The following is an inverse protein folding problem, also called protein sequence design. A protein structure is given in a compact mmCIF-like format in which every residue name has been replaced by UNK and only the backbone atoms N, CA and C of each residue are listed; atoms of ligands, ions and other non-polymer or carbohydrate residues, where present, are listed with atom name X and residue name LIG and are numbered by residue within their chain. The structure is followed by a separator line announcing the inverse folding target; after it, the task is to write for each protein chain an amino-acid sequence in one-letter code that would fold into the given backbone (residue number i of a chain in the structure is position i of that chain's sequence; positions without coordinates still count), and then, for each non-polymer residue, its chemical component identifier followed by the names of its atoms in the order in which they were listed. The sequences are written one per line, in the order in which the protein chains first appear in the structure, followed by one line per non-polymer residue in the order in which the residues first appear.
data_IF_291596965743
#
_entry.id   IF_291596965743
#
_cell.length_a   1.000
_cell.length_b   1.000
_cell.length_c   1.000
_cell.angle_alpha   90.00
_cell.angle_beta   90.00
_cell.angle_gamma   90.00
#
_symmetry.space_group_name_H-M   'P 1'
#
loop_
_entity.id
_entity.type
_entity.pdbx_description
1 polymer ?
#
# COMPACT_ATOMS: atom_id res chain seq x y z
N UNK A 1 -10.52 31.85 72.32
CA UNK A 1 -9.74 31.79 71.77
C UNK A 1 -9.19 30.59 70.65
N UNK A 2 -9.44 29.48 70.76
CA UNK A 2 -8.58 28.19 70.10
C UNK A 2 -9.61 28.22 68.93
N UNK A 3 -10.45 28.46 68.09
CA UNK A 3 -11.24 28.40 66.96
C UNK A 3 -10.53 28.66 65.70
N UNK A 4 -9.62 30.18 66.10
CA UNK A 4 -8.80 30.45 64.39
C UNK A 4 -7.57 29.80 64.37
N UNK A 5 -7.14 29.05 65.24
CA UNK A 5 -6.27 28.07 65.45
C UNK A 5 -5.90 27.39 65.02
N UNK A 6 -6.98 26.49 65.02
CA UNK A 6 -7.54 25.11 64.69
C UNK A 6 -7.64 25.12 63.06
N UNK A 7 -8.64 26.15 62.42
CA UNK A 7 -8.90 26.56 61.23
C UNK A 7 -7.61 26.52 60.36
N UNK A 8 -6.65 27.50 60.61
CA UNK A 8 -5.00 27.65 60.51
C UNK A 8 -4.31 26.03 60.01
N UNK A 9 -4.47 25.48 61.19
CA UNK A 9 -3.69 24.55 61.42
C UNK A 9 -4.57 22.91 60.02
N UNK A 10 -5.41 23.25 60.06
CA UNK A 10 -6.96 21.70 59.17
C UNK A 10 -6.13 22.61 57.66
N UNK A 11 -5.92 24.29 57.69
CA UNK A 11 -5.21 24.84 55.98
C UNK A 11 -4.08 24.52 55.92
N UNK A 12 -2.98 24.65 57.12
CA UNK A 12 -1.63 24.04 56.70
C UNK A 12 -1.76 22.57 56.03
N UNK A 13 -2.35 21.89 56.99
CA UNK A 13 -2.37 20.48 56.56
C UNK A 13 -2.74 19.97 55.34
N UNK A 14 -3.92 20.70 54.73
CA UNK A 14 -4.53 20.87 53.66
C UNK A 14 -3.58 21.29 52.48
N UNK A 15 -2.75 22.34 52.72
CA UNK A 15 -1.38 22.56 51.68
C UNK A 15 -0.22 22.09 52.12
N UNK A 16 0.24 21.28 53.16
CA UNK A 16 1.13 20.27 52.47
C UNK A 16 1.13 19.25 52.28
N UNK A 17 -0.48 18.30 51.35
CA UNK A 17 -0.74 17.57 51.27
C UNK A 17 -1.16 17.96 49.58
N UNK A 18 -1.29 19.45 49.73
CA UNK A 18 -1.52 19.83 48.03
C UNK A 18 0.24 20.13 47.74
N UNK A 19 1.05 20.44 48.26
CA UNK A 19 2.37 20.94 48.22
C UNK A 19 3.24 19.39 47.93
N UNK A 20 2.73 18.20 48.43
CA UNK A 20 3.09 16.77 48.27
C UNK A 20 2.71 16.00 46.98
N UNK A 21 1.38 16.48 46.86
CA UNK A 21 1.20 15.84 45.43
C UNK A 21 1.26 16.63 44.25
N UNK A 22 1.91 17.96 44.38
CA UNK A 22 3.04 18.80 43.75
C UNK A 22 4.17 18.12 43.12
N UNK A 23 4.95 17.77 44.03
CA UNK A 23 6.02 17.52 44.42
C UNK A 23 6.19 16.02 43.66
N UNK A 24 4.91 15.23 43.95
CA UNK A 24 5.22 13.55 43.45
C UNK A 24 4.58 13.89 42.32
N UNK A 25 3.81 14.92 41.09
CA UNK A 25 4.31 15.34 39.79
C UNK A 25 4.69 15.77 39.22
N UNK A 26 5.70 16.58 40.07
CA UNK A 26 6.97 17.09 39.48
C UNK A 26 8.01 16.10 39.22
N UNK A 27 7.94 14.93 40.18
CA UNK A 27 9.10 13.66 39.85
C UNK A 27 8.57 12.83 39.35
N UNK A 28 7.06 12.99 38.73
CA UNK A 28 6.76 11.60 37.41
C UNK A 28 7.16 12.36 36.22
N UNK A 29 7.03 13.79 36.36
CA UNK A 29 7.23 14.55 34.89
C UNK A 29 8.54 14.69 34.88
N UNK A 30 9.65 14.53 35.75
CA UNK A 30 11.21 14.69 35.44
C UNK A 30 11.88 13.77 35.03
N UNK A 31 11.15 12.03 35.36
CA UNK A 31 11.16 10.46 34.88
C UNK A 31 10.57 10.26 34.20
N UNK A 32 9.28 11.16 33.19
CA UNK A 32 9.27 10.92 31.65
C UNK A 32 9.91 12.02 30.98
N UNK A 33 10.26 12.90 31.28
CA UNK A 33 11.27 13.73 30.56
C UNK A 33 12.73 13.01 30.93
N UNK A 34 13.29 12.55 31.37
CA UNK A 34 14.34 11.84 31.33
C UNK A 34 14.54 10.55 30.53
N UNK A 35 12.59 9.78 30.36
CA UNK A 35 12.86 8.81 29.55
C UNK A 35 12.99 8.95 28.28
N UNK A 36 12.29 10.00 27.60
CA UNK A 36 11.98 11.00 26.48
C UNK A 36 13.66 11.34 25.69
N UNK A 37 14.09 11.68 27.24
CA UNK A 37 15.73 12.01 26.76
C UNK A 37 16.75 10.92 26.30
N UNK A 38 16.20 9.66 26.70
CA UNK A 38 16.87 8.79 26.68
C UNK A 38 16.43 7.76 25.05
N UNK A 39 15.19 7.95 24.99
CA UNK A 39 15.09 7.38 23.71
C UNK A 39 14.82 7.92 22.62
N UNK A 40 15.36 9.97 22.60
CA UNK A 40 15.98 10.36 21.55
C UNK A 40 17.25 10.44 21.51
N UNK A 41 18.20 10.52 22.67
CA UNK A 41 19.61 9.53 21.96
C UNK A 41 19.96 8.41 21.66
N UNK A 42 18.82 7.26 21.75
CA UNK A 42 18.81 5.99 20.92
C UNK A 42 18.55 6.66 19.83
N UNK A 43 17.72 7.10 19.40
CA UNK A 43 17.08 6.93 18.23
C UNK A 43 18.53 8.24 17.11
N UNK A 44 18.67 8.86 17.94
CA UNK A 44 20.20 9.89 17.33
C UNK A 44 20.71 9.50 16.90
N UNK A 45 21.55 7.79 17.83
CA UNK A 45 22.40 7.31 17.86
C UNK A 45 22.11 6.02 16.55
N UNK A 46 21.09 5.53 16.29
CA UNK A 46 20.30 4.67 15.07
C UNK A 46 20.55 5.36 13.72
N UNK A 47 19.89 6.37 13.97
CA UNK A 47 19.73 7.65 13.01
C UNK A 47 21.76 7.82 12.26
N UNK A 48 22.43 8.00 13.21
CA UNK A 48 23.94 7.81 12.91
C UNK A 48 24.34 7.20 11.84
N UNK A 49 24.10 5.95 12.67
CA UNK A 49 24.50 4.34 12.26
C UNK A 49 23.97 4.16 10.71
N UNK A 50 22.42 4.99 10.66
CA UNK A 50 22.03 4.41 9.29
C UNK A 50 22.20 5.33 7.88
N UNK A 51 22.82 6.48 8.95
CA UNK A 51 23.86 7.17 7.85
C UNK A 51 24.99 6.93 7.60
N UNK A 52 26.04 6.61 7.97
CA UNK A 52 27.07 5.83 7.61
C UNK A 52 26.60 4.87 7.21
N UNK A 53 26.24 3.56 6.88
CA UNK A 53 25.75 2.36 5.99
C UNK A 53 25.40 3.05 4.96
N UNK A 54 24.73 4.24 4.80
CA UNK A 54 24.29 5.02 3.41
C UNK A 54 25.43 5.54 3.04
N UNK A 55 26.39 6.31 3.78
CA UNK A 55 27.72 6.75 2.81
C UNK A 55 28.43 5.52 2.75
N UNK A 56 28.25 4.06 3.02
CA UNK A 56 29.05 3.22 2.70
C UNK A 56 28.58 2.39 1.33
N UNK A 57 27.09 2.36 1.17
CA UNK A 57 26.20 2.16 -0.20
C UNK A 57 26.57 3.13 -1.40
N UNK A 58 26.98 4.80 -0.99
CA UNK A 58 27.07 5.58 -1.77
C UNK A 58 28.85 5.09 -2.52
N UNK A 59 29.51 5.19 -1.51
CA UNK A 59 31.07 4.41 -1.79
C UNK A 59 31.03 3.39 -3.22
N UNK A 60 30.06 2.19 -2.12
CA UNK A 60 30.26 0.87 -3.44
C UNK A 60 29.81 1.40 -4.62
N UNK A 61 29.04 1.95 -4.56
CA UNK A 61 27.69 2.57 -5.93
C UNK A 61 28.46 3.45 -6.99
N UNK A 62 29.70 4.25 -6.48
CA UNK A 62 30.89 5.36 -7.36
C UNK A 62 31.76 4.38 -7.69
N UNK A 63 32.35 2.91 -6.79
CA UNK A 63 33.38 2.67 -6.97
C UNK A 63 32.97 1.55 -8.66
N UNK A 64 31.50 0.72 -8.52
CA UNK A 64 30.85 -0.06 -9.64
C UNK A 64 30.55 1.23 -10.70
N UNK A 65 30.35 2.41 -10.74
CA UNK A 65 29.96 3.79 -11.60
C UNK A 65 31.59 3.68 -12.28
N UNK A 66 32.75 3.68 -11.61
CA UNK A 66 33.51 3.61 -12.28
C UNK A 66 34.15 2.51 -12.76
N UNK A 67 34.19 1.18 -12.62
CA UNK A 67 34.50 0.42 -13.09
C UNK A 67 33.65 -0.17 -14.36
N UNK A 68 32.08 -0.02 -14.19
CA UNK A 68 31.31 0.02 -15.72
C UNK A 68 31.91 1.04 -16.70
N UNK A 69 32.49 2.24 -16.25
CA UNK A 69 32.92 3.21 -17.06
C UNK A 69 34.21 2.85 -17.86
N UNK A 70 35.45 1.83 -16.96
CA UNK A 70 36.12 0.99 -17.62
C UNK A 70 36.33 0.51 -18.71
N UNK A 71 34.97 -1.08 -18.18
CA UNK A 71 34.67 -1.64 -18.76
C UNK A 71 34.01 -1.44 -20.08
N UNK A 72 33.53 -0.17 -20.11
CA UNK A 72 32.64 0.26 -21.65
C UNK A 72 33.40 0.70 -22.30
N UNK A 73 34.70 1.35 -21.93
CA UNK A 73 35.67 1.76 -22.26
C UNK A 73 36.75 0.73 -23.56
N UNK A 74 36.89 -0.07 -22.70
CA UNK A 74 37.45 -1.81 -23.40
C UNK A 74 36.89 -2.14 -24.53
N UNK A 75 35.37 -2.55 -24.27
CA UNK A 75 34.77 -2.81 -25.52
C UNK A 75 34.47 -2.07 -26.33
N UNK A 76 34.51 -0.11 -26.46
CA UNK A 76 34.08 0.42 -27.31
C UNK A 76 35.59 0.12 -27.94
N UNK A 77 36.93 0.07 -27.38
CA UNK A 77 38.37 -0.29 -28.55
C UNK A 77 38.22 -1.50 -29.10
N UNK A 78 37.37 -2.58 -28.65
CA UNK A 78 37.78 -3.70 -29.09
C UNK A 78 36.77 -3.63 -30.12
N UNK A 79 35.42 -3.13 -30.36
CA UNK A 79 34.74 -2.59 -31.18
C UNK A 79 35.34 -2.48 -32.27
N UNK A 80 36.30 -1.06 -32.14
CA UNK A 80 36.93 -0.86 -33.11
C UNK A 80 38.07 -1.39 -34.10
N UNK A 81 38.71 -2.10 -33.20
CA UNK A 81 39.20 -3.46 -33.45
C UNK A 81 38.99 -4.25 -34.80
N UNK A 82 37.59 -4.79 -34.06
CA UNK A 82 36.24 -5.53 -35.01
C UNK A 82 36.23 -4.73 -36.32
N UNK A 83 35.60 -3.62 -36.03
CA UNK A 83 35.83 -2.73 -37.04
C UNK A 83 36.32 -2.77 -38.39
N UNK A 84 37.86 -2.33 -38.22
CA UNK A 84 39.19 -2.29 -38.53
C UNK A 84 39.41 -3.69 -39.03
N UNK A 85 39.60 -4.85 -38.71
CA UNK A 85 39.57 -5.86 -39.15
C UNK A 85 38.63 -6.51 -40.41
N UNK A 86 37.21 -6.32 -40.12
CA UNK A 86 36.07 -6.77 -40.88
C UNK A 86 36.51 -5.77 -42.40
N UNK A 87 36.60 -4.12 -42.45
CA UNK A 87 37.45 -3.73 -43.29
C UNK A 87 38.17 -3.79 -44.44
N UNK A 88 39.36 -4.62 -43.24
CA UNK A 88 40.19 -5.24 -44.22
C UNK A 88 40.04 -6.52 -44.88
N UNK A 89 39.38 -7.31 -44.16
CA UNK A 89 38.53 -8.52 -44.51
C UNK A 89 37.62 -8.36 -46.14
N UNK A 90 37.32 -7.22 -46.20
CA UNK A 90 36.51 -6.38 -47.14
C UNK A 90 37.14 -6.43 -48.20
N UNK A 91 38.19 -5.97 -48.36
CA UNK A 91 39.25 -5.07 -48.81
C UNK A 91 39.77 -6.33 -49.76
N UNK A 92 40.38 -7.78 -48.93
CA UNK A 92 40.96 -8.92 -49.64
C UNK A 92 40.26 -9.50 -50.85
N UNK A 93 38.77 -9.63 -49.95
CA UNK A 93 37.88 -10.32 -50.70
C UNK A 93 37.62 -9.34 -51.99
N UNK A 94 37.42 -8.36 -51.98
CA UNK A 94 37.38 -7.76 -53.52
C UNK A 94 38.56 -7.79 -54.13
N UNK A 95 39.99 -7.63 -53.63
CA UNK A 95 41.11 -7.83 -54.41
C UNK A 95 41.24 -9.02 -54.97
N UNK A 96 40.64 -10.38 -54.39
CA UNK A 96 40.58 -11.62 -54.61
C UNK A 96 39.87 -11.62 -56.14
N UNK A 97 38.74 -11.15 -55.76
CA UNK A 97 37.51 -11.10 -56.63
C UNK A 97 37.91 -10.44 -58.07
N UNK A 98 38.84 -9.55 -57.90
CA UNK A 98 39.76 -8.34 -58.75
C UNK A 98 40.48 -9.35 -60.14
N UNK A 99 41.23 -10.04 -59.32
CA UNK A 99 42.41 -10.90 -59.39
C UNK A 99 41.65 -12.04 -60.24
N UNK A 100 40.92 -12.77 -59.53
CA UNK A 100 39.97 -13.94 -60.31
C UNK A 100 39.07 -13.34 -61.46
N UNK A 101 39.22 -12.59 -61.84
CA UNK A 101 38.49 -11.65 -62.77
C UNK A 101 38.99 -11.56 -63.91
N UNK A 102 40.21 -11.10 -63.16
CA UNK A 102 41.45 -10.53 -64.53
C UNK A 102 42.14 -12.09 -65.16
N UNK A 103 42.26 -13.12 -64.19
CA UNK A 103 42.74 -14.25 -64.84
C UNK A 103 41.93 -14.90 -65.72
N UNK A 104 40.63 -14.68 -65.18
CA UNK A 104 39.76 -15.60 -66.06
C UNK A 104 39.37 -14.72 -67.91
N UNK A 105 39.57 -13.26 -67.49
CA UNK A 105 40.08 -12.59 -68.92
C UNK A 105 41.26 -13.18 -70.00
N UNK A 106 42.17 -13.27 -69.21
CA UNK A 106 43.64 -13.58 -69.77
C UNK A 106 43.94 -14.72 -69.74
N UNK A 107 43.03 -15.80 -70.28
CA UNK A 107 42.77 -17.41 -69.95
C UNK A 107 43.93 -17.80 -69.37
N UNK A 108 44.59 -17.09 -68.51
CA UNK A 108 46.05 -17.58 -67.63
C UNK A 108 45.66 -18.95 -66.71
N UNK A 109 45.78 -20.16 -66.80
CA UNK A 109 45.23 -21.04 -65.89
C UNK A 109 46.57 -20.82 -64.67
N UNK A 110 46.00 -20.91 -63.64
CA UNK A 110 46.22 -20.25 -62.39
C UNK A 110 46.66 -21.40 -61.94
N UNK A 111 48.34 -22.00 -61.40
CA UNK A 111 48.25 -22.91 -60.50
C UNK A 111 47.48 -23.70 -59.45
N UNK A 112 45.83 -23.90 -59.73
CA UNK A 112 45.34 -24.46 -58.33
C UNK A 112 46.76 -25.65 -57.63
N UNK A 113 46.92 -25.47 -56.25
CA UNK A 113 47.46 -26.31 -55.50
C UNK A 113 46.52 -27.04 -55.52
N UNK A 114 46.60 -28.96 -56.19
CA UNK A 114 45.43 -29.28 -55.71
C UNK A 114 45.06 -29.42 -54.52
N UNK A 115 43.46 -29.45 -54.31
CA UNK A 115 42.85 -29.91 -52.93
C UNK A 115 43.23 -31.43 -53.33
N UNK A 116 43.46 -32.61 -52.82
CA UNK A 116 43.25 -33.85 -52.92
C UNK A 116 42.06 -34.45 -53.47
N UNK A 117 40.99 -33.49 -53.28
CA UNK A 117 39.86 -34.13 -53.37
C UNK A 117 38.91 -33.22 -54.45
N UNK A 118 39.99 -33.17 -55.52
CA UNK A 118 39.48 -32.19 -57.05
C UNK A 118 39.96 -33.89 -58.12
N UNK A 119 39.28 -34.56 -58.49
CA UNK A 119 39.05 -35.82 -59.19
C UNK A 119 38.84 -34.96 -60.89
N UNK A 120 39.45 -34.08 -61.11
CA UNK A 120 39.32 -33.34 -63.02
C UNK A 120 40.36 -34.53 -63.37
N UNK A 121 39.94 -35.22 -64.23
CA UNK A 121 40.57 -35.75 -65.78
C UNK A 121 42.17 -35.75 -65.47
N UNK A 122 42.40 -36.71 -65.27
CA UNK A 122 43.23 -37.68 -66.03
C UNK A 122 42.87 -38.97 -66.77
N UNK A 123 43.03 -38.43 -68.32
CA UNK A 123 42.59 -39.25 -69.24
C UNK A 123 43.33 -40.84 -68.87
N UNK A 124 43.45 -41.62 -68.00
CA UNK A 124 43.16 -43.13 -68.32
C UNK A 124 42.14 -43.36 -69.03
N UNK A 125 42.03 -44.00 -69.66
CA UNK A 125 41.26 -44.98 -70.48
C UNK A 125 41.32 -46.28 -69.80
N UNK A 126 40.96 -46.44 -68.72
CA UNK A 126 40.19 -47.55 -67.76
C UNK A 126 39.99 -48.30 -68.89
N UNK A 127 40.24 -49.42 -69.71
CA UNK A 127 39.60 -50.61 -70.26
C UNK A 127 39.32 -51.41 -69.26
N UNK A 128 37.86 -50.66 -68.77
CA UNK A 128 37.40 -52.10 -67.84
C UNK A 128 36.80 -53.33 -68.61
N UNK A 129 37.60 -54.21 -68.00
CA UNK A 129 37.30 -55.73 -68.39
C UNK A 129 36.22 -56.04 -67.81
N UNK A 130 35.01 -56.06 -68.56
CA UNK A 130 33.68 -56.84 -68.22
C UNK A 130 33.69 -58.10 -68.43
N UNK A 131 34.61 -58.87 -68.50
CA UNK A 131 33.96 -60.57 -68.62
C UNK A 131 34.18 -61.21 -67.15
N UNK A 132 33.75 -60.50 -66.63
CA UNK A 132 33.66 -61.06 -65.02
C UNK A 132 31.95 -60.91 -64.79
N UNK A 133 31.45 -59.75 -65.54
CA UNK A 133 30.26 -59.78 -65.35
C UNK A 133 28.95 -60.52 -65.78
N UNK A 134 28.06 -61.03 -64.55
CA UNK A 134 26.93 -62.18 -65.07
C UNK A 134 26.22 -61.56 -66.55
N UNK A 135 25.48 -62.39 -67.24
CA UNK A 135 25.50 -62.22 -68.50
C UNK A 135 24.07 -61.26 -68.45
N UNK A 136 23.67 -61.06 -67.28
CA UNK A 136 22.32 -60.31 -66.82
C UNK A 136 23.07 -59.13 -67.06
N UNK A 137 24.25 -58.60 -66.71
CA UNK A 137 24.58 -57.43 -66.96
C UNK A 137 25.28 -57.11 -68.08
N UNK A 138 25.66 -58.11 -68.98
CA UNK A 138 26.70 -57.90 -70.26
C UNK A 138 24.89 -57.30 -71.41
N UNK A 139 24.01 -57.99 -71.04
CA UNK A 139 23.05 -57.12 -72.22
C UNK A 139 22.63 -55.91 -71.72
N UNK A 140 23.64 -54.73 -73.23
CA UNK A 140 22.78 -53.92 -73.48
C UNK A 140 21.37 -53.66 -72.80
N UNK A 141 20.90 -53.57 -71.58
CA UNK A 141 19.40 -52.38 -71.37
C UNK A 141 19.30 -51.98 -72.75
N UNK A 142 18.66 -52.15 -73.61
CA UNK A 142 17.87 -51.38 -74.55
C UNK A 142 17.71 -50.38 -74.48
N UNK A 143 18.11 -49.09 -75.24
CA UNK A 143 18.50 -47.83 -75.16
C UNK A 143 17.09 -47.36 -74.84
N UNK A 144 15.84 -48.16 -75.13
CA UNK A 144 14.27 -47.75 -75.07
C UNK A 144 13.92 -48.14 -73.13
N UNK A 145 14.63 -48.45 -72.70
CA UNK A 145 14.43 -48.96 -71.23
C UNK A 145 15.24 -48.48 -70.28
N UNK A 146 16.50 -48.17 -70.66
CA UNK A 146 17.43 -46.94 -70.23
C UNK A 146 16.23 -45.96 -70.25
N UNK A 147 16.19 -45.23 -71.26
CA UNK A 147 15.46 -43.99 -70.87
C UNK A 147 14.35 -43.94 -70.41
N UNK A 148 13.37 -45.19 -70.02
CA UNK A 148 12.14 -45.31 -69.48
C UNK A 148 12.54 -44.95 -67.99
N UNK A 149 13.62 -45.89 -67.75
CA UNK A 149 14.00 -45.29 -66.16
C UNK A 149 15.00 -44.08 -65.85
N UNK A 150 15.69 -43.50 -67.06
CA UNK A 150 16.13 -42.13 -66.60
C UNK A 150 14.99 -41.24 -66.58
N UNK A 151 14.04 -41.38 -67.29
CA UNK A 151 12.47 -40.36 -67.28
C UNK A 151 11.83 -40.66 -65.43
N UNK A 152 11.74 -41.95 -65.66
CA UNK A 152 11.55 -42.08 -63.96
C UNK A 152 12.16 -41.32 -62.96
N UNK A 153 13.36 -41.52 -62.85
CA UNK A 153 14.40 -41.24 -62.00
C UNK A 153 14.75 -39.37 -62.14
N UNK A 154 14.38 -38.76 -63.37
CA UNK A 154 14.11 -37.44 -63.38
C UNK A 154 13.16 -36.93 -63.10
N UNK A 155 11.67 -37.44 -62.91
CA UNK A 155 10.57 -37.43 -62.25
C UNK A 155 10.65 -37.57 -61.00
N UNK A 156 10.93 -38.74 -59.95
CA UNK A 156 11.06 -38.57 -58.78
C UNK A 156 11.89 -37.40 -58.27
N UNK A 157 12.95 -37.08 -58.89
CA UNK A 157 14.45 -36.58 -58.35
C UNK A 157 13.35 -34.72 -58.85
N UNK A 158 12.37 -34.78 -59.84
CA UNK A 158 11.72 -33.70 -59.95
C UNK A 158 10.44 -33.36 -58.78
N UNK A 159 9.56 -34.51 -58.40
CA UNK A 159 9.13 -34.69 -57.40
C UNK A 159 9.09 -34.34 -56.10
N UNK A 160 10.54 -35.12 -55.81
CA UNK A 160 11.66 -34.71 -54.21
C UNK A 160 11.97 -33.26 -53.86
N UNK A 161 12.30 -32.77 -55.56
CA UNK A 161 13.51 -31.04 -55.33
C UNK A 161 11.94 -30.45 -55.39
N UNK A 162 10.42 -30.39 -55.69
CA UNK A 162 9.29 -29.81 -55.51
C UNK A 162 8.42 -29.48 -54.14
N UNK A 163 9.06 -30.83 -53.48
CA UNK A 163 8.75 -31.08 -51.90
C UNK A 163 9.23 -30.85 -51.03
N UNK A 164 10.58 -30.61 -51.37
CA UNK A 164 12.53 -29.60 -50.46
C UNK A 164 11.49 -28.17 -50.99
N UNK A 165 11.91 -27.90 -52.18
CA UNK A 165 11.40 -26.37 -52.01
C UNK A 165 10.04 -25.77 -51.68
N UNK A 166 9.11 -26.43 -51.78
CA UNK A 166 7.65 -26.02 -50.44
C UNK A 166 8.32 -26.04 -49.35
N UNK A 167 8.93 -27.04 -48.73
CA UNK A 167 9.53 -27.19 -47.39
C UNK A 167 10.94 -26.45 -47.32
N UNK A 168 11.31 -25.29 -47.56
CA UNK A 168 12.17 -23.89 -47.34
C UNK A 168 12.40 -24.18 -45.61
N UNK A 169 13.94 -24.51 -44.93
CA UNK A 169 13.59 -24.52 -43.83
C UNK A 169 14.12 -23.26 -43.54
N UNK A 170 13.60 -22.66 -42.34
CA UNK A 170 13.51 -21.27 -42.15
C UNK A 170 14.80 -21.29 -41.01
N UNK A 171 16.27 -21.38 -41.57
CA UNK A 171 17.10 -21.45 -41.02
C UNK A 171 17.58 -20.44 -39.81
N UNK A 172 16.73 -19.54 -39.59
CA UNK A 172 16.85 -18.57 -38.43
C UNK A 172 15.21 -18.87 -37.41
N UNK A 173 14.70 -20.00 -37.55
CA UNK A 173 13.82 -20.06 -36.65
C UNK A 173 13.99 -20.57 -35.28
N UNK A 174 15.22 -20.96 -34.72
CA UNK A 174 15.81 -21.68 -33.52
C UNK A 174 16.77 -19.95 -33.11
N UNK A 175 16.92 -19.43 -33.61
CA UNK A 175 17.65 -18.18 -33.02
C UNK A 175 16.29 -17.00 -32.91
N UNK A 176 15.29 -17.42 -33.27
CA UNK A 176 13.71 -16.91 -33.35
C UNK A 176 13.46 -16.91 -31.81
N UNK A 177 13.16 -18.12 -32.12
CA UNK A 177 12.35 -19.22 -30.74
C UNK A 177 13.32 -18.84 -29.77
N UNK A 178 14.32 -19.15 -29.85
CA UNK A 178 15.73 -18.49 -28.64
C UNK A 178 15.26 -16.96 -27.88
N UNK A 179 15.33 -16.18 -28.84
CA UNK A 179 15.19 -14.57 -28.49
C UNK A 179 13.60 -14.17 -27.92
N UNK A 180 12.62 -15.46 -28.60
CA UNK A 180 11.18 -15.08 -28.38
C UNK A 180 11.25 -15.91 -27.01
N UNK A 181 11.72 -16.59 -26.18
CA UNK A 181 11.58 -17.20 -24.97
C UNK A 181 12.25 -16.73 -23.92
N UNK A 182 13.83 -16.13 -24.54
CA UNK A 182 13.81 -14.98 -23.15
C UNK A 182 13.17 -13.43 -23.08
N UNK A 183 12.34 -13.12 -23.90
CA UNK A 183 11.92 -12.22 -24.04
C UNK A 183 10.14 -12.56 -23.00
N UNK A 184 10.02 -13.70 -23.52
CA UNK A 184 8.82 -14.43 -22.58
C UNK A 184 8.87 -14.60 -20.90
N UNK A 185 10.59 -15.08 -20.36
CA UNK A 185 11.17 -15.07 -19.57
C UNK A 185 10.53 -13.19 -18.39
N UNK A 186 11.75 -12.59 -19.71
CA UNK A 186 11.72 -11.22 -18.68
C UNK A 186 10.16 -10.54 -18.65
N UNK A 187 9.23 -10.97 -19.55
CA UNK A 187 8.08 -10.28 -19.20
C UNK A 187 7.39 -11.14 -18.16
N UNK A 188 7.32 -12.46 -17.91
CA UNK A 188 6.95 -13.28 -16.87
C UNK A 188 7.61 -12.78 -15.54
N UNK A 189 8.68 -12.70 -15.65
CA UNK A 189 9.09 -12.07 -14.68
C UNK A 189 8.84 -10.61 -13.82
N UNK A 190 8.81 -9.85 -14.63
CA UNK A 190 8.17 -8.37 -14.20
C UNK A 190 6.99 -8.43 -13.96
N UNK A 191 6.21 -9.68 -14.68
CA UNK A 191 4.48 -9.44 -13.89
C UNK A 191 4.12 -10.53 -12.96
N UNK A 192 5.32 -11.17 -12.48
CA UNK A 192 5.03 -11.84 -11.12
C UNK A 192 5.85 -10.74 -10.30
N UNK A 193 6.60 -9.94 -10.54
CA UNK A 193 6.76 -8.94 -9.68
C UNK A 193 5.53 -8.10 -9.20
N UNK A 194 5.20 -7.35 -10.54
CA UNK A 194 4.07 -6.65 -10.04
C UNK A 194 2.86 -6.96 -9.43
N UNK A 195 2.74 -8.36 -9.93
CA UNK A 195 1.63 -8.85 -9.15
C UNK A 195 1.86 -9.14 -7.87
N UNK A 196 3.12 -9.33 -7.59
CA UNK A 196 3.68 -9.35 -6.11
C UNK A 196 3.28 -7.71 -5.37
N UNK A 197 3.83 -6.91 -5.72
CA UNK A 197 3.85 -5.45 -5.19
C UNK A 197 2.16 -5.61 -5.30
N UNK A 198 0.83 -6.02 -6.27
CA UNK A 198 -0.18 -5.23 -6.54
C UNK A 198 -0.90 -6.16 -4.85
N UNK A 199 -0.28 -7.50 -4.60
CA UNK A 199 -1.07 -8.24 -3.83
C UNK A 199 -0.23 -7.32 -2.39
N UNK A 200 0.71 -7.20 -1.83
CA UNK A 200 1.52 -6.39 -0.88
C UNK A 200 0.81 -4.95 -0.75
N UNK A 201 0.57 -4.29 -1.80
CA UNK A 201 -0.57 -2.73 -1.43
C UNK A 201 -2.01 -3.28 -1.20
N UNK A 202 -2.44 -4.29 -1.70
CA UNK A 202 -3.69 -4.82 -1.31
C UNK A 202 -4.16 -5.21 0.09
N UNK A 203 -3.14 -5.64 0.83
CA UNK A 203 -3.02 -6.60 1.76
C UNK A 203 -2.91 -5.30 3.01
N UNK A 204 -2.05 -4.25 2.48
CA UNK A 204 -1.24 -2.94 3.36
C UNK A 204 -3.28 -2.25 3.46
N UNK A 205 -3.50 -2.22 2.57
CA UNK A 205 -5.07 -1.35 2.05
C UNK A 205 -6.04 -2.09 2.87
N UNK A 206 -6.20 -3.52 2.57
CA UNK A 206 -7.21 -4.46 3.54
C UNK A 206 -7.20 -4.25 5.04
N UNK A 207 -5.74 -3.90 5.49
CA UNK A 207 -5.18 -4.13 6.91
C UNK A 207 -6.00 -2.68 7.51
N UNK A 208 -5.25 -1.17 6.74
CA UNK A 208 -6.00 0.01 7.40
C UNK A 208 -7.25 -0.50 6.65
N UNK A 209 -8.07 -0.68 5.78
CA UNK A 209 -9.75 -0.45 5.99
C UNK A 209 -10.31 -1.10 6.89
N UNK A 210 -9.77 -2.13 7.56
CA UNK A 210 -10.23 -2.63 8.50
C UNK A 210 -9.93 -2.44 9.82
N UNK A 211 -8.88 -1.79 10.02
CA UNK A 211 -8.69 -0.70 11.40
C UNK A 211 -9.64 0.40 11.73
N UNK A 212 -9.76 1.09 10.42
CA UNK A 212 -10.54 2.44 10.13
C UNK A 212 -11.75 1.78 10.44
N UNK A 213 -12.52 0.79 10.06
CA UNK A 213 -14.08 0.20 10.34
C UNK A 213 -14.05 0.26 11.85
N UNK A 214 -12.72 -0.44 12.38
CA UNK A 214 -12.99 -1.22 13.72
C UNK A 214 -13.15 0.14 14.78
N UNK A 215 -12.17 1.23 14.63
CA UNK A 215 -11.78 2.34 15.35
C UNK A 215 -13.46 2.97 15.10
N UNK A 216 -14.18 3.39 13.71
CA UNK A 216 -15.13 4.02 14.00
C UNK A 216 -16.40 3.28 13.81
N UNK A 217 -16.68 2.22 14.49
CA UNK A 217 -17.50 1.37 14.64
C UNK A 217 -17.34 1.10 16.30
N UNK A 218 -16.62 1.17 17.23
CA UNK A 218 -16.28 1.42 17.84
C UNK A 218 -17.06 2.82 18.36
N UNK A 219 -16.67 3.91 17.99
CA UNK A 219 -16.71 5.36 18.02
C UNK A 219 -18.59 5.78 17.94
N UNK A 220 -18.58 4.60 16.89
CA UNK A 220 -20.42 5.29 16.47
C UNK A 220 -21.17 4.05 17.48
N UNK A 221 -20.53 2.77 18.08
CA UNK A 221 -21.55 2.24 18.91
C UNK A 221 -21.66 3.00 20.45
N UNK A 222 -20.55 3.60 20.82
CA UNK A 222 -20.62 4.18 21.83
C UNK A 222 -21.58 5.68 21.89
N UNK A 223 -20.91 6.52 21.07
CA UNK A 223 -22.26 7.49 20.66
C UNK A 223 -23.58 7.47 20.82
N UNK A 224 -23.62 6.11 19.94
CA UNK A 224 -25.54 5.49 20.20
C UNK A 224 -26.09 5.20 20.57
N UNK A 225 -25.14 4.45 21.78
CA UNK A 225 -25.67 3.39 23.26
C UNK A 225 -25.58 5.51 24.22
N UNK A 226 -24.52 6.22 24.13
CA UNK A 226 -24.85 7.75 24.71
C UNK A 226 -25.67 8.21 24.38
N UNK A 227 -26.49 8.63 23.06
CA UNK A 227 -26.73 9.77 22.59
C UNK A 227 -28.57 9.41 23.26
N UNK A 228 -28.99 8.48 23.87
CA UNK A 228 -30.66 8.56 24.34
C UNK A 228 -30.48 8.72 25.41
N UNK A 229 -29.56 8.15 26.14
CA UNK A 229 -29.58 8.68 27.58
C UNK A 229 -29.28 10.53 27.88
N UNK A 230 -28.49 11.02 27.48
CA UNK A 230 -27.98 12.84 26.79
C UNK A 230 -29.27 13.56 26.53
N UNK A 231 -30.00 12.63 25.57
CA UNK A 231 -31.34 13.30 24.99
C UNK A 231 -32.12 13.33 26.36
N UNK A 232 -32.53 11.95 26.85
CA UNK A 232 -33.45 12.05 27.76
C UNK A 232 -32.84 12.82 28.98
N UNK A 233 -32.09 13.15 29.38
CA UNK A 233 -31.62 14.11 30.57
C UNK A 233 -32.04 15.69 29.85
N UNK A 234 -31.17 16.35 28.83
CA UNK A 234 -31.41 17.18 28.59
C UNK A 234 -32.88 17.47 27.98
N UNK A 235 -33.48 16.60 27.75
CA UNK A 235 -35.42 16.64 27.58
C UNK A 235 -36.28 16.97 28.98
N UNK A 236 -35.51 15.82 29.62
CA UNK A 236 -36.48 15.96 30.90
C UNK A 236 -36.99 17.07 31.50
N UNK A 237 -37.89 17.39 31.65
CA UNK A 237 -39.12 18.48 32.72
C UNK A 237 -39.91 18.08 33.64
N UNK A 238 -40.33 18.96 34.64
CA UNK A 238 -41.37 18.65 35.27
C UNK A 238 -42.57 18.03 34.34
N UNK A 239 -42.54 19.03 33.57
CA UNK A 239 -43.79 19.09 32.31
C UNK A 239 -44.13 17.48 31.84
N UNK A 240 -42.45 17.13 31.63
CA UNK A 240 -42.67 15.90 30.74
C UNK A 240 -41.57 14.81 30.92
N UNK A 241 -41.90 13.83 32.20
CA UNK A 241 -41.15 12.91 32.70
C UNK A 241 -40.30 12.14 32.77
N UNK A 242 -41.15 11.68 31.13
CA UNK A 242 -40.64 10.88 29.91
C UNK A 242 -39.17 11.00 29.43
N UNK A 243 -39.28 12.59 29.49
CA UNK A 243 -38.43 12.81 27.92
C UNK A 243 -38.39 12.52 26.85
N UNK A 244 -37.68 13.18 26.04
CA UNK A 244 -37.48 12.08 24.39
C UNK A 244 -36.85 11.45 24.24
N UNK A 245 -36.86 10.57 23.11
CA UNK A 245 -35.93 9.56 22.27
C UNK A 245 -34.93 10.19 21.32
N UNK A 246 -33.84 9.87 20.95
CA UNK A 246 -32.88 9.69 20.61
C UNK A 246 -32.58 8.55 19.36
N UNK A 247 -31.93 8.66 18.15
CA UNK A 247 -31.62 7.33 17.63
C UNK A 247 -31.15 7.80 16.84
N UNK A 248 -29.81 6.46 16.38
CA UNK A 248 -28.58 7.33 15.47
C UNK A 248 -28.39 6.37 14.75
N UNK A 249 -28.78 6.00 13.69
CA UNK A 249 -28.30 4.66 12.43
C UNK A 249 -27.49 4.71 11.35
N UNK A 250 -26.88 4.09 11.02
CA UNK A 250 -26.35 4.13 9.67
C UNK A 250 -27.33 3.32 8.57
N UNK A 251 -26.88 4.13 7.23
CA UNK A 251 -27.66 3.54 6.06
C UNK A 251 -27.15 2.27 5.73
N UNK A 252 -25.97 1.69 5.56
CA UNK A 252 -25.11 0.72 5.60
C UNK A 252 -24.32 0.65 7.00
N UNK A 253 -24.43 -0.62 7.13
CA UNK A 253 -23.50 -1.37 8.06
C UNK A 253 -22.13 -2.08 7.38
N UNK A 254 -22.36 -2.26 6.33
CA UNK A 254 -21.07 -3.17 6.06
C UNK A 254 -20.11 -1.91 5.50
N UNK A 255 -20.82 -0.96 4.98
CA UNK A 255 -20.14 0.35 4.23
C UNK A 255 -20.33 1.56 4.79
N UNK A 256 -20.19 1.75 5.80
CA UNK A 256 -20.18 2.83 6.81
C UNK A 256 -19.68 4.39 6.22
N UNK A 257 -18.60 4.54 5.20
CA UNK A 257 -17.90 5.39 4.42
C UNK A 257 -18.69 6.12 3.69
N UNK A 258 -19.62 5.44 2.74
CA UNK A 258 -20.27 5.89 1.43
C UNK A 258 -21.80 6.07 1.44
N UNK A 259 -22.01 5.80 2.71
CA UNK A 259 -23.56 6.43 2.78
C UNK A 259 -23.44 7.28 4.48
N UNK A 260 -24.47 7.77 4.30
CA UNK A 260 -24.54 8.91 5.53
C UNK A 260 -25.15 8.10 6.85
N UNK A 261 -24.94 8.96 7.93
CA UNK A 261 -25.52 8.44 9.10
C UNK A 261 -26.53 9.42 9.49
N UNK A 262 -27.79 8.81 9.78
CA UNK A 262 -29.07 9.02 10.09
C UNK A 262 -29.35 9.20 11.47
N UNK A 263 -29.51 10.85 11.80
CA UNK A 263 -30.21 10.93 13.27
C UNK A 263 -31.31 11.41 13.37
N UNK A 264 -32.16 10.72 14.44
CA UNK A 264 -33.52 10.94 14.43
C UNK A 264 -33.83 11.24 15.76
N UNK A 265 -34.85 12.10 16.03
CA UNK A 265 -35.13 12.30 17.35
C UNK A 265 -36.61 12.38 17.35
N UNK A 266 -36.89 12.14 19.16
CA UNK A 266 -38.24 12.31 19.23
C UNK A 266 -38.52 13.13 19.89
N UNK A 267 -38.76 14.46 19.93
CA UNK A 267 -39.24 15.14 21.44
C UNK A 267 -40.31 14.56 22.00
N UNK A 268 -40.60 15.31 23.08
CA UNK A 268 -41.32 14.30 24.61
C UNK A 268 -43.06 14.80 23.92
N UNK A 269 -43.41 15.52 23.49
CA UNK A 269 -44.75 15.48 22.68
C UNK A 269 -44.97 15.12 21.32
N UNK A 270 -43.95 14.84 20.58
CA UNK A 270 -44.31 14.76 18.96
C UNK A 270 -43.67 13.27 18.47
N UNK A 271 -44.46 12.77 17.38
CA UNK A 271 -43.90 11.93 16.57
C UNK A 271 -42.80 12.23 16.46
N UNK A 272 -41.92 10.19 15.61
CA UNK A 272 -40.76 10.37 15.08
C UNK A 272 -40.56 11.95 13.37
N UNK A 273 -39.81 12.35 13.54
CA UNK A 273 -39.45 13.20 12.76
C UNK A 273 -37.42 13.29 12.66
N UNK A 274 -37.42 13.97 10.96
CA UNK A 274 -36.22 14.08 10.72
C UNK A 274 -35.57 15.16 11.03
N UNK A 275 -34.18 15.47 11.47
CA UNK A 275 -33.66 16.48 11.38
C UNK A 275 -34.42 18.01 11.12
N UNK A 276 -34.54 17.94 9.86
CA UNK A 276 -35.11 18.90 9.49
C UNK A 276 -36.23 19.29 9.31
N UNK A 277 -37.39 18.73 9.89
CA UNK A 277 -38.89 19.14 10.82
C UNK A 277 -38.98 19.64 11.96
N UNK A 278 -37.71 19.65 12.58
CA UNK A 278 -38.16 19.98 14.48
C UNK A 278 -37.55 21.86 14.17
N UNK A 279 -38.25 21.80 14.98
CA UNK A 279 -38.16 23.57 15.56
C UNK A 279 -36.70 24.07 15.96
N UNK A 280 -36.80 25.38 15.77
CA UNK A 280 -35.46 25.66 16.07
C UNK A 280 -34.79 25.61 17.40
N UNK A 281 -35.67 25.52 18.77
CA UNK A 281 -35.00 25.27 19.77
C UNK A 281 -34.68 24.20 20.12
N UNK A 282 -35.60 22.86 19.29
CA UNK A 282 -35.48 21.51 19.02
C UNK A 282 -34.00 21.03 18.78
N UNK A 283 -34.31 21.47 17.82
CA UNK A 283 -32.43 21.29 16.64
C UNK A 283 -31.02 21.53 17.91
N UNK A 284 -31.68 22.44 18.50
CA UNK A 284 -30.50 23.40 19.02
C UNK A 284 -30.53 22.04 19.98
N UNK A 285 -31.41 21.90 21.32
CA UNK A 285 -31.14 20.68 22.37
C UNK A 285 -30.28 19.46 21.18
N UNK A 286 -31.08 19.29 20.14
CA UNK A 286 -30.30 17.66 19.76
C UNK A 286 -28.97 17.81 18.88
N UNK A 287 -28.86 19.09 18.84
CA UNK A 287 -27.41 19.24 18.27
C UNK A 287 -26.45 19.18 19.71
N UNK A 288 -26.58 19.81 20.62
CA UNK A 288 -26.30 19.93 22.24
C UNK A 288 -26.26 18.69 22.41
N UNK A 289 -26.69 17.67 22.63
CA UNK A 289 -27.36 16.04 22.85
C UNK A 289 -26.15 15.78 22.13
N UNK A 290 -25.70 15.60 20.43
CA UNK A 290 -25.00 15.35 19.87
C UNK A 290 -23.64 15.20 20.25
N UNK A 291 -23.17 16.61 20.43
CA UNK A 291 -21.84 17.46 21.06
C UNK A 291 -21.68 16.56 22.04
N UNK A 292 -22.80 16.60 23.35
CA UNK A 292 -21.96 15.89 24.43
C UNK A 292 -21.74 14.19 24.55
N UNK A 293 -22.89 13.91 23.74
CA UNK A 293 -22.43 12.12 23.25
C UNK A 293 -20.90 11.90 22.49
N UNK A 294 -19.94 12.90 21.59
CA UNK A 294 -19.52 12.36 21.20
C UNK A 294 -18.32 13.04 22.24
N UNK A 295 -18.46 14.25 23.49
CA UNK A 295 -17.35 14.72 24.16
C UNK A 295 -17.31 13.14 25.28
N UNK A 296 -18.30 12.48 25.14
CA UNK A 296 -18.20 11.11 26.40
C UNK A 296 -17.29 10.18 25.61
N UNK A 297 -17.01 10.40 24.31
CA UNK A 297 -16.11 9.41 23.53
C UNK A 297 -14.91 9.80 23.55
N UNK A 298 -14.29 10.82 23.16
CA UNK A 298 -13.51 11.57 23.67
C UNK A 298 -13.08 13.04 24.97
N UNK A 299 -12.76 12.91 25.98
CA UNK A 299 -12.98 13.88 26.44
C UNK A 299 -12.06 15.30 26.26
N UNK A 300 -12.61 16.37 25.18
CA UNK A 300 -11.61 17.51 24.96
C UNK A 300 -11.59 18.21 26.19
N UNK A 301 -10.22 18.85 26.49
CA UNK A 301 -10.07 19.62 27.53
C UNK A 301 -10.51 20.67 27.87
N UNK A 302 -11.42 21.31 26.66
CA UNK A 302 -12.30 22.52 26.48
C UNK A 302 -13.34 22.27 25.84
N UNK A 303 -14.44 23.19 25.69
CA UNK A 303 -15.62 23.39 24.85
C UNK A 303 -16.00 24.78 24.94
N UNK A 304 -15.81 25.98 23.92
CA UNK A 304 -16.52 27.31 23.89
C UNK A 304 -17.77 27.10 23.11
N UNK A 305 -18.72 27.66 23.32
CA UNK A 305 -20.08 27.76 22.83
C UNK A 305 -20.75 29.48 22.72
N UNK A 306 -21.15 29.42 21.59
CA UNK A 306 -21.38 31.01 21.65
C UNK A 306 -22.92 30.72 21.10
N UNK A 307 -23.81 31.72 21.64
CA UNK A 307 -25.41 32.14 21.52
C UNK A 307 -26.03 30.68 21.72
N UNK A 308 -25.65 29.78 22.22
CA UNK A 308 -26.53 27.96 22.38
C UNK A 308 -27.98 28.33 22.90
N UNK A 309 -28.22 29.27 23.88
CA UNK A 309 -29.31 29.68 24.29
C UNK A 309 -30.35 30.60 23.74
N UNK A 310 -30.04 31.36 22.79
CA UNK A 310 -30.58 32.30 22.31
C UNK A 310 -32.23 31.16 21.64
N UNK A 311 -32.30 30.05 21.42
CA UNK A 311 -33.65 29.68 20.73
C UNK A 311 -34.27 28.29 22.10
N UNK A 312 -33.46 28.62 23.21
CA UNK A 312 -33.94 27.79 23.70
C UNK A 312 -34.62 28.66 25.29
N UNK A 313 -35.63 28.19 25.62
CA UNK A 313 -36.24 28.36 26.40
C UNK A 313 -35.83 28.41 28.06
N UNK A 314 -35.42 29.84 29.03
CA UNK A 314 -34.78 29.40 30.33
C UNK A 314 -35.90 28.87 31.16
N UNK A 315 -35.84 27.70 31.26
CA UNK A 315 -36.37 26.56 32.68
C UNK A 315 -35.01 26.27 33.39
N UNK A 316 -35.38 26.80 34.85
CA UNK A 316 -33.95 26.73 35.57
C UNK A 316 -34.17 25.04 35.97
N UNK A 317 -32.85 24.62 35.29
CA UNK A 317 -32.51 22.99 35.94
C UNK A 317 -32.38 23.06 37.66
N UNK A 318 -33.45 22.34 38.15
CA UNK A 318 -33.55 22.22 40.02
C UNK A 318 -32.23 21.39 40.19
N UNK A 319 -31.42 21.61 41.38
CA UNK A 319 -30.97 20.58 42.20
C UNK A 319 -32.15 19.79 42.77
N UNK A 320 -32.09 18.57 43.12
CA UNK A 320 -33.19 18.30 44.00
C UNK A 320 -32.37 18.29 45.36
N UNK A 321 -32.90 19.40 46.32
CA UNK A 321 -32.72 19.74 47.85
C UNK A 321 -34.38 19.71 47.98
N UNK A 322 -34.22 18.79 49.46
CA UNK A 322 -35.63 18.68 49.98
C UNK A 322 -36.01 17.35 50.74
N UNK A 323 -35.44 17.18 51.61
CA UNK A 323 -36.16 17.07 52.88
C UNK A 323 -37.45 15.68 53.02
N UNK A 324 -36.61 14.17 53.72
CA UNK A 324 -37.62 13.62 54.44
C UNK A 324 -36.87 13.63 55.78
N UNK A 325 -37.77 14.32 56.35
CA UNK A 325 -38.27 14.01 57.84
C UNK A 325 -39.39 13.11 58.21
N UNK A 326 -39.44 11.69 58.99
CA UNK A 326 -40.02 11.13 58.96
C UNK A 326 -39.96 9.44 58.85
N UNK A 327 -39.65 8.95 60.31
CA UNK A 327 -39.89 7.64 60.85
C UNK A 327 -39.87 6.35 60.18
N UNK A 328 -38.60 6.06 60.63
CA UNK A 328 -38.12 4.48 61.14
C UNK A 328 -37.28 4.53 62.04
N UNK A 329 -38.04 3.87 63.18
CA UNK A 329 -37.14 3.69 63.95
C UNK A 329 -36.13 2.38 64.38
N UNK A 330 -34.77 2.33 65.20
CA UNK A 330 -34.36 1.55 66.02
C UNK A 330 -34.57 0.38 64.96
N UNK A 331 -32.74 0.26 65.14
CA UNK A 331 -31.80 -0.82 65.23
C UNK A 331 -30.22 -0.79 65.50
N UNK A 332 -29.97 -1.08 66.40
CA UNK A 332 -28.66 -1.22 67.25
C UNK A 332 -27.64 0.00 67.23
N UNK A 333 -26.99 0.07 68.26
CA UNK A 333 -25.62 0.00 69.06
C UNK A 333 -24.49 -0.83 68.56
N UNK A 334 -23.27 -0.61 68.01
CA UNK A 334 -22.41 -1.01 68.33
C UNK A 334 -21.68 -1.14 67.38
N UNK A 335 -19.71 -0.65 67.46
CA UNK A 335 -18.44 -1.02 67.08
C UNK A 335 -18.07 -0.24 66.38
N UNK A 336 -16.58 0.14 67.02
CA UNK A 336 -15.36 0.63 66.47
C UNK A 336 -14.96 0.02 65.43
N UNK A 337 -14.45 0.69 64.36
CA UNK A 337 -12.65 0.13 63.68
C UNK A 337 -12.87 -0.14 62.23
N UNK A 338 -11.71 0.61 61.81
CA UNK A 338 -11.19 -0.14 60.52
C UNK A 338 -11.60 0.55 58.72
N UNK A 339 -11.20 1.11 58.25
CA UNK A 339 -10.28 1.20 57.14
C UNK A 339 -10.89 0.29 55.84
N UNK A 340 -11.34 1.18 55.12
CA UNK A 340 -11.19 0.19 53.59
C UNK A 340 -11.85 0.74 52.78
N UNK A 341 -11.60 1.60 51.24
CA UNK A 341 -12.29 1.26 50.14
C UNK A 341 -13.34 2.17 49.85
N UNK A 342 -13.15 3.70 48.78
CA UNK A 342 -14.09 4.26 47.93
C UNK A 342 -14.79 3.38 46.84
N UNK A 343 -15.63 3.72 46.48
CA UNK A 343 -16.11 3.34 44.53
C UNK A 343 -16.68 4.49 44.26
N UNK A 344 -15.46 5.16 43.60
CA UNK A 344 -15.71 6.75 43.25
C UNK A 344 -17.04 7.00 42.12
N UNK A 345 -18.12 7.46 42.45
CA UNK A 345 -19.27 7.77 41.40
C UNK A 345 -18.98 9.97 40.94
N UNK A 346 -19.21 10.39 40.27
CA UNK A 346 -19.23 11.74 39.76
C UNK A 346 -20.22 12.22 41.02
N UNK A 347 -20.48 13.71 41.06
CA UNK A 347 -20.45 15.04 40.47
C UNK A 347 -19.85 16.38 41.03
N UNK A 348 -19.35 17.12 40.20
CA UNK A 348 -18.85 18.74 40.73
C UNK A 348 -19.11 19.33 38.84
N UNK A 349 -19.20 18.84 37.79
CA UNK A 349 -18.71 19.70 37.08
C UNK A 349 -20.20 20.61 36.27
N UNK A 350 -21.40 20.77 36.54
CA UNK A 350 -22.05 21.32 36.21
C UNK A 350 -22.13 22.78 36.90
N UNK A 351 -21.29 23.28 37.88
CA UNK A 351 -21.35 24.56 38.48
C UNK A 351 -20.14 25.49 37.87
N UNK A 352 -19.44 24.82 37.04
CA UNK A 352 -18.32 26.10 36.00
C UNK A 352 -18.47 26.45 34.99
N UNK A 353 -19.72 26.53 34.82
CA UNK A 353 -20.18 27.71 33.45
C UNK A 353 -20.16 29.10 33.21
N UNK A 354 -19.65 29.71 34.72
CA UNK A 354 -19.56 31.04 34.11
C UNK A 354 -18.03 31.35 34.49
N UNK A 355 -17.84 31.80 33.09
CA UNK A 355 -16.52 32.91 32.86
C UNK A 355 -16.19 32.76 31.57
N UNK A 356 -16.52 33.66 30.81
CA UNK A 356 -15.60 34.28 29.45
C UNK A 356 -15.71 33.70 27.99
N UNK A 357 -15.89 34.24 27.25
CA UNK A 357 -16.30 34.22 25.88
C UNK A 357 -15.49 34.30 24.84
N UNK A 358 -15.98 34.17 23.42
CA UNK A 358 -15.19 34.53 22.46
C UNK A 358 -14.53 33.08 21.91
N UNK A 359 -14.37 33.07 20.72
CA UNK A 359 -14.10 31.94 19.76
C UNK A 359 -14.85 30.81 19.40
N UNK A 360 -16.03 30.47 18.64
CA UNK A 360 -16.02 29.72 17.94
C UNK A 360 -16.63 29.66 16.24
N UNK A 361 -16.33 30.89 15.71
CA UNK A 361 -16.44 30.99 14.64
C UNK A 361 -15.12 30.11 13.32
N UNK A 362 -14.48 29.82 14.37
CA UNK A 362 -13.05 29.34 13.25
C UNK A 362 -12.48 28.20 13.19
N UNK A 363 -13.45 26.78 13.74
CA UNK A 363 -12.84 25.77 13.77
C UNK A 363 -13.57 24.68 13.02
N UNK A 364 -14.74 25.13 12.21
CA UNK A 364 -15.65 24.47 11.56
C UNK A 364 -15.12 24.71 10.06
N UNK A 365 -14.03 25.56 9.37
CA UNK A 365 -14.08 25.45 8.39
C UNK A 365 -12.57 25.05 7.55
N UNK A 366 -11.87 24.95 8.82
CA UNK A 366 -10.17 24.21 8.37
C UNK A 366 -9.93 22.96 8.02
N UNK A 367 -10.83 21.59 8.53
CA UNK A 367 -11.00 20.45 8.52
C UNK A 367 -11.64 19.59 7.96
N UNK A 368 -12.53 20.09 7.96
CA UNK A 368 -14.15 19.65 7.21
C UNK A 368 -14.47 19.40 5.64
N UNK A 369 -13.31 19.47 4.82
CA UNK A 369 -14.22 19.56 3.67
C UNK A 369 -12.83 18.48 2.96
N UNK A 370 -12.42 17.08 3.63
CA UNK A 370 -12.13 16.04 3.74
C UNK A 370 -13.12 14.87 3.82
N UNK A 371 -14.03 15.15 4.89
CA UNK A 371 -14.84 14.31 5.30
C UNK A 371 -16.34 14.19 4.38
N UNK A 372 -16.52 14.80 3.34
CA UNK A 372 -17.71 15.00 2.56
C UNK A 372 -17.81 15.35 0.68
N UNK A 373 -17.11 14.03 0.66
CA UNK A 373 -16.94 13.74 -0.97
C UNK A 373 -17.98 12.07 -1.13
#
# INVERSE_FOLDING_TARGET
MNKPIVKLKERHESLEKELKGVQEKETGAKVEAEQILNQMDELKAEAEDWKSKSDECDKVIDELKEQNASVAAKLAKLDRQVKSKEGQLMQLISLQREISEKCELEQLKLPTVNDPMDTGSSSQELVLDYSQLSEIYLHDMQPSERDKHEVEFKQKIGSYLAEIECTAPNLKALDQYDALQRKEKEVTEKFETARKEEKEISDKYNSVKQKRYELFMKAFDHISKGIDKIYKQLTESHTHPLGGTAYFNLENEDEPFLHGIEYRVMPPTKRFRDMKQLSGGEKTVAALALLFAIHSFRPSPFFILDEVDAPLDYQPLHKPSGDDKGDAAAAAEKGEGAAGHAPRGLPDDIARVRLLASVVQLYLCADCEQWLV
#
